data_IF_389716467852
#
_entry.id   IF_389716467852
#
_cell.length_a   1.000
_cell.length_b   1.000
_cell.length_c   1.000
_cell.angle_alpha   90.00
_cell.angle_beta   90.00
_cell.angle_gamma   90.00
#
_symmetry.space_group_name_H-M   'P 1'
#
loop_
_entity.id
_entity.type
_entity.pdbx_description
1 polymer ?
#
# COMPACT_ATOMS: atom_id res chain seq x y z
N UNK A 1 28.72 8.60 -21.59
CA UNK A 1 28.98 7.55 -20.31
C UNK A 1 28.87 8.18 -19.18
N UNK A 2 27.75 7.63 -18.80
CA UNK A 2 26.96 8.21 -16.79
C UNK A 2 26.74 7.19 -16.40
N UNK A 3 27.57 6.78 -15.76
CA UNK A 3 27.18 5.20 -15.57
C UNK A 3 26.02 5.13 -14.46
N UNK A 4 24.73 4.58 -14.50
CA UNK A 4 23.75 4.06 -13.94
C UNK A 4 23.79 3.29 -13.17
N UNK A 5 24.78 3.27 -11.65
CA UNK A 5 25.16 2.11 -10.93
C UNK A 5 24.54 2.74 -8.83
N UNK A 6 23.47 3.32 -9.43
CA UNK A 6 22.98 3.98 -7.91
C UNK A 6 21.60 3.28 -7.87
N UNK A 7 20.98 2.94 -9.07
CA UNK A 7 19.71 1.91 -8.82
C UNK A 7 20.25 1.09 -9.75
N UNK A 8 20.26 -0.67 -9.09
CA UNK A 8 20.18 -1.76 -10.16
C UNK A 8 19.02 -1.39 -10.24
N UNK A 9 18.98 -1.41 -11.68
CA UNK A 9 17.48 -1.25 -12.43
C UNK A 9 17.83 -2.41 -13.60
N UNK A 10 18.27 -3.30 -13.71
CA UNK A 10 18.17 -4.52 -14.90
C UNK A 10 17.86 -5.79 -14.22
N UNK A 11 16.73 -6.72 -14.78
CA UNK A 11 16.17 -7.95 -15.13
C UNK A 11 17.46 -9.00 -15.49
N UNK A 12 16.95 -9.95 -14.31
CA UNK A 12 17.99 -11.05 -14.86
C UNK A 12 19.55 -10.77 -14.45
N UNK A 13 20.34 -11.30 -13.33
CA UNK A 13 21.47 -12.17 -13.00
C UNK A 13 22.02 -11.10 -11.90
N UNK A 14 21.80 -9.90 -11.02
CA UNK A 14 22.19 -9.86 -9.90
C UNK A 14 21.26 -10.39 -9.08
N UNK A 15 22.17 -11.11 -7.99
CA UNK A 15 21.78 -11.41 -6.50
C UNK A 15 21.65 -10.67 -5.67
N UNK A 16 20.32 -10.52 -5.44
CA UNK A 16 20.34 -9.05 -4.43
C UNK A 16 19.69 -10.17 -3.00
N UNK A 17 20.73 -10.30 -1.94
CA UNK A 17 19.57 -10.80 -0.75
C UNK A 17 18.41 -9.48 -0.60
N UNK A 18 17.75 -9.82 -0.82
CA UNK A 18 15.74 -8.70 -0.76
C UNK A 18 15.82 -9.27 1.40
N UNK A 19 16.46 -10.71 1.54
CA UNK A 19 16.17 -11.36 2.60
C UNK A 19 14.84 -11.40 3.07
N UNK A 20 13.87 -11.66 4.45
CA UNK A 20 12.59 -12.16 4.47
C UNK A 20 11.49 -10.75 3.63
N UNK A 21 10.97 -11.64 2.84
CA UNK A 21 9.34 -10.59 2.65
C UNK A 21 8.52 -10.03 3.78
N UNK A 22 8.14 -8.75 4.08
CA UNK A 22 7.92 -8.61 5.48
C UNK A 22 6.36 -8.30 5.16
N UNK A 23 6.24 -7.45 3.73
CA UNK A 23 4.29 -7.03 3.16
C UNK A 23 4.50 -6.18 1.75
N UNK A 24 3.72 -6.89 1.11
CA UNK A 24 3.27 -5.81 0.05
C UNK A 24 2.04 -5.16 -0.11
N UNK A 25 2.44 -3.55 -0.71
CA UNK A 25 1.53 -2.98 -0.46
C UNK A 25 0.45 -3.18 -1.47
N UNK A 26 -0.96 -3.76 -1.00
CA UNK A 26 -1.88 -3.84 -1.67
C UNK A 26 -2.24 -3.85 -3.22
N UNK A 27 -2.54 -4.87 -3.94
CA UNK A 27 -3.31 -5.23 -5.60
C UNK A 27 -4.23 -5.21 -5.50
N UNK A 28 -5.04 -4.76 -5.56
CA UNK A 28 -6.87 -5.10 -5.49
C UNK A 28 -6.66 -5.88 -6.71
N UNK A 29 -7.26 -7.23 -6.73
CA UNK A 29 -8.15 -8.00 -7.90
C UNK A 29 -9.67 -7.95 -7.92
N UNK A 30 -9.93 -7.05 -9.23
CA UNK A 30 -11.02 -7.09 -9.51
C UNK A 30 -11.76 -8.22 -10.62
N UNK A 31 -12.23 -9.18 -10.57
CA UNK A 31 -12.81 -9.81 -11.32
C UNK A 31 -11.15 -11.02 -12.09
N UNK A 32 -10.53 -9.87 -12.63
CA UNK A 32 -9.21 -10.94 -13.30
C UNK A 32 -8.03 -9.60 -13.99
N UNK A 33 -8.43 -8.55 -13.38
CA UNK A 33 -7.65 -7.28 -13.13
C UNK A 33 -6.63 -6.85 -12.38
N UNK A 34 -5.92 -6.77 -12.04
CA UNK A 34 -4.75 -6.41 -10.78
C UNK A 34 -5.05 -4.78 -11.11
N UNK A 35 -5.28 -3.78 -9.77
CA UNK A 35 -5.08 -2.86 -9.73
C UNK A 35 -4.42 -2.47 -8.60
N UNK A 36 -3.34 -1.54 -8.54
CA UNK A 36 -2.19 -1.19 -8.34
C UNK A 36 -2.95 0.19 -7.50
N UNK A 37 -1.97 -0.18 -5.97
CA UNK A 37 -2.48 1.25 -4.79
C UNK A 37 -2.17 2.31 -4.93
N UNK A 38 -0.85 2.23 -6.17
CA UNK A 38 0.05 3.29 -6.52
C UNK A 38 0.00 3.39 -8.14
N UNK A 39 0.75 4.92 -8.33
CA UNK A 39 1.09 4.70 -9.72
C UNK A 39 2.49 5.34 -9.65
N UNK A 40 3.09 4.40 -10.73
CA UNK A 40 4.70 5.40 -11.07
C UNK A 40 4.38 7.05 -11.64
N UNK A 41 5.10 7.60 -11.34
CA UNK A 41 5.44 9.08 -11.89
C UNK A 41 6.89 9.61 -12.25
N UNK A 42 7.58 9.59 -11.91
CA UNK A 42 9.13 9.72 -12.13
C UNK A 42 9.95 9.43 -11.23
N UNK A 43 11.34 9.63 -11.26
CA UNK A 43 12.35 9.33 -10.52
C UNK A 43 13.86 8.70 -10.82
N UNK A 44 13.27 7.44 -12.08
CA UNK A 44 14.06 6.49 -12.20
C UNK A 44 14.21 6.54 -13.66
N UNK A 45 15.45 6.68 -14.44
CA UNK A 45 15.72 7.38 -15.44
C UNK A 45 15.83 6.74 -16.89
N UNK A 46 15.68 5.52 -16.37
CA UNK A 46 14.93 4.33 -17.11
C UNK A 46 13.96 4.16 -17.49
N UNK A 47 12.87 4.25 -16.31
CA UNK A 47 11.81 4.23 -16.21
C UNK A 47 11.00 5.55 -17.29
N UNK A 48 11.84 6.82 -16.69
CA UNK A 48 11.48 8.06 -17.62
C UNK A 48 11.52 8.37 -18.45
N UNK A 49 12.63 7.55 -19.27
CA UNK A 49 12.58 7.58 -20.62
C UNK A 49 11.71 6.38 -21.78
N UNK A 50 11.74 5.71 -20.90
CA UNK A 50 10.33 4.50 -21.60
C UNK A 50 9.07 5.20 -21.35
N UNK A 51 8.61 5.87 -20.43
CA UNK A 51 6.99 6.05 -20.32
C UNK A 51 6.87 7.34 -20.18
N UNK A 52 7.75 8.62 -20.42
CA UNK A 52 7.60 10.02 -20.30
C UNK A 52 7.71 10.46 -21.79
N UNK A 53 6.46 11.59 -22.51
CA UNK A 53 5.85 12.41 -21.41
C UNK A 53 4.66 11.75 -21.25
N UNK A 54 3.96 10.55 -21.65
CA UNK A 54 2.94 9.87 -21.93
C UNK A 54 2.16 9.46 -20.73
N UNK A 55 2.81 9.64 -19.69
CA UNK A 55 2.55 8.55 -17.99
C UNK A 55 2.64 6.75 -18.22
N UNK A 56 3.05 6.64 -17.03
CA UNK A 56 3.05 4.92 -16.81
C UNK A 56 1.37 5.12 -16.28
N UNK A 57 0.97 5.47 -16.54
CA UNK A 57 -1.10 5.44 -15.96
C UNK A 57 -1.64 5.04 -17.58
N UNK A 58 -1.01 4.99 -18.24
CA UNK A 58 -0.99 4.68 -20.45
C UNK A 58 -0.91 3.60 -20.35
N UNK A 59 -0.34 2.65 -19.44
CA UNK A 59 0.79 1.55 -20.60
C UNK A 59 0.10 0.22 -19.45
N UNK A 60 -0.96 0.17 -18.78
CA UNK A 60 -1.31 -1.28 -18.72
C UNK A 60 -0.46 -1.98 -17.38
N UNK A 61 0.50 -1.32 -16.88
CA UNK A 61 1.70 -1.84 -15.91
C UNK A 61 0.76 -1.70 -14.71
N UNK A 62 1.03 -2.39 -13.58
CA UNK A 62 0.57 -2.16 -11.97
C UNK A 62 2.30 -2.15 -11.26
N UNK A 63 2.16 -0.85 -10.44
CA UNK A 63 3.36 -0.99 -9.71
C UNK A 63 3.10 -1.19 -8.22
N UNK A 64 4.05 -1.86 -7.42
CA UNK A 64 3.63 -2.30 -6.13
C UNK A 64 4.91 -1.45 -5.69
N UNK A 65 4.67 -1.81 -3.76
CA UNK A 65 6.15 -1.61 -3.41
C UNK A 65 5.98 -2.58 -2.42
N UNK A 66 7.26 -3.84 -2.12
CA UNK A 66 7.26 -4.83 -1.16
C UNK A 66 8.41 -4.56 -0.29
N UNK A 67 7.84 -4.66 0.85
CA UNK A 67 8.97 -4.54 1.69
C UNK A 67 9.46 -5.41 2.35
N UNK A 68 11.04 -5.70 1.87
CA UNK A 68 11.84 -6.75 2.46
C UNK A 68 12.31 -6.37 3.87
N UNK A 69 12.94 -7.43 4.54
CA UNK A 69 14.10 -7.01 5.77
C UNK A 69 14.93 -6.25 5.35
N UNK A 70 15.81 -6.61 4.30
CA UNK A 70 16.57 -5.67 4.05
C UNK A 70 16.79 -4.25 3.12
N UNK A 71 15.53 -4.38 2.59
CA UNK A 71 15.00 -3.07 1.97
C UNK A 71 13.44 -3.00 1.20
N UNK A 72 13.38 -1.61 0.84
CA UNK A 72 12.04 -1.49 -0.28
C UNK A 72 12.28 -2.22 -2.07
N UNK A 73 11.69 -3.30 -2.50
CA UNK A 73 11.69 -3.71 -3.80
C UNK A 73 10.59 -2.61 -4.26
N UNK A 74 10.38 -2.59 -5.52
CA UNK A 74 9.41 -1.66 -6.34
C UNK A 74 9.14 -2.58 -7.83
N UNK A 75 8.38 -3.14 -7.69
CA UNK A 75 7.89 -3.82 -8.75
C UNK A 75 6.96 -3.47 -10.08
N UNK A 76 6.91 -3.29 -11.25
CA UNK A 76 5.97 -3.02 -11.76
C UNK A 76 5.93 -4.29 -13.13
N UNK A 77 4.94 -4.47 -12.63
CA UNK A 77 4.17 -6.02 -14.01
C UNK A 77 2.97 -5.61 -14.78
N UNK A 78 3.18 -5.78 -15.93
CA UNK A 78 1.96 -5.99 -16.93
C UNK A 78 1.81 -7.64 -16.83
N UNK A 79 0.14 -7.51 -16.52
CA UNK A 79 -0.33 -8.69 -16.64
C UNK A 79 -1.20 -9.15 -18.22
N UNK A 80 -0.92 -10.13 -18.90
CA UNK A 80 -1.90 -11.22 -19.89
C UNK A 80 -3.30 -11.09 -19.19
N UNK A 81 -3.99 -11.27 -20.15
CA UNK A 81 -5.70 -10.95 -19.34
C UNK A 81 -6.30 -12.25 -19.47
N UNK A 82 -5.81 -13.42 -20.25
CA UNK A 82 -5.93 -14.33 -20.53
C UNK A 82 -5.14 -15.65 -19.63
N UNK A 83 -4.65 -15.17 -19.17
CA UNK A 83 -3.20 -16.16 -18.15
C UNK A 83 -2.68 -15.88 -16.69
N UNK A 84 -2.93 -14.71 -16.41
CA UNK A 84 -2.76 -14.27 -15.25
C UNK A 84 -1.28 -14.05 -14.96
N UNK A 85 -0.65 -14.68 -16.03
CA UNK A 85 1.19 -14.10 -15.93
C UNK A 85 1.31 -12.98 -16.43
N UNK A 86 2.35 -12.35 -15.69
CA UNK A 86 2.96 -11.06 -16.20
C UNK A 86 3.89 -11.48 -17.17
N UNK A 87 3.97 -10.84 -18.27
CA UNK A 87 5.20 -10.87 -19.64
C UNK A 87 5.95 -9.79 -19.54
N UNK A 88 5.73 -8.82 -18.84
CA UNK A 88 6.44 -7.42 -18.84
C UNK A 88 7.07 -7.59 -17.36
N UNK A 89 7.88 -7.48 -16.64
CA UNK A 89 8.27 -6.81 -15.36
C UNK A 89 9.75 -6.44 -15.59
N UNK A 90 9.36 -5.27 -14.29
CA UNK A 90 10.48 -4.50 -14.18
C UNK A 90 11.06 -3.95 -12.33
N UNK A 91 11.86 -4.02 -12.05
CA UNK A 91 12.58 -4.09 -10.92
C UNK A 91 12.97 -3.02 -10.09
N UNK A 92 13.10 -2.32 -9.30
CA UNK A 92 13.86 -1.35 -8.45
C UNK A 92 13.74 -1.78 -7.17
N UNK A 93 14.75 -1.40 -6.42
CA UNK A 93 15.00 -1.77 -5.32
C UNK A 93 16.22 -0.69 -4.39
N UNK A 94 15.87 -0.96 -3.23
CA UNK A 94 16.33 0.37 -2.35
C UNK A 94 17.07 -0.50 -1.01
N UNK A 95 18.28 -0.32 -0.96
CA UNK A 95 18.87 -0.73 0.11
C UNK A 95 18.24 -0.05 1.56
N UNK A 96 17.80 -0.52 2.25
CA UNK A 96 17.13 -0.37 3.57
C UNK A 96 17.85 0.46 4.60
N UNK A 97 19.31 0.65 4.49
CA UNK A 97 19.92 1.68 4.70
C UNK A 97 20.22 3.28 4.08
N UNK A 98 19.85 2.67 3.52
CA UNK A 98 19.38 4.10 2.64
C UNK A 98 18.03 4.80 1.98
N UNK A 99 17.21 4.23 2.98
CA UNK A 99 16.03 5.11 3.21
C UNK A 99 16.00 6.67 4.12
N UNK A 100 15.25 7.21 2.90
CA UNK A 100 15.65 8.98 3.72
C UNK A 100 14.43 9.33 3.60
N UNK A 101 13.16 8.73 4.02
CA UNK A 101 11.92 9.21 4.05
C UNK A 101 11.05 9.54 3.65
N UNK A 102 9.71 10.14 3.66
CA UNK A 102 8.99 10.35 2.49
C UNK A 102 8.02 11.47 2.88
N UNK A 103 7.37 12.05 1.79
CA UNK A 103 6.12 12.80 1.98
C UNK A 103 4.74 12.53 0.88
N UNK A 104 3.87 12.78 1.57
CA UNK A 104 2.07 13.04 0.69
C UNK A 104 1.92 13.98 0.77
N UNK A 105 1.49 14.04 -0.28
CA UNK A 105 0.81 15.61 -0.34
C UNK A 105 -0.28 15.68 -1.23
N UNK A 106 -1.21 16.29 -1.17
CA UNK A 106 -2.58 16.28 -2.10
C UNK A 106 -2.05 16.73 -3.36
N UNK A 107 -1.99 16.07 -4.05
CA UNK A 107 -2.56 16.58 -5.41
C UNK A 107 -3.94 16.29 -6.62
N UNK A 108 -3.89 17.03 -7.35
CA UNK A 108 -5.05 17.61 -8.10
C UNK A 108 -4.62 17.27 -9.15
N UNK A 109 -5.88 16.89 -10.90
CA UNK A 109 -5.65 16.89 -11.74
C UNK A 109 -4.32 15.75 -12.15
N UNK A 110 -4.70 14.87 -11.60
CA UNK A 110 -3.75 13.52 -11.66
C UNK A 110 -4.47 12.73 -12.84
N UNK A 111 -4.53 12.72 -14.29
CA UNK A 111 -4.68 11.90 -15.03
C UNK A 111 -4.87 10.31 -14.54
N UNK A 112 -5.83 9.88 -13.96
CA UNK A 112 -5.60 8.49 -14.45
C UNK A 112 -6.59 7.79 -15.50
N UNK A 113 -6.49 6.64 -15.15
CA UNK A 113 -7.31 5.59 -16.28
C UNK A 113 -8.38 5.21 -15.71
N UNK A 114 -9.37 5.42 -15.69
CA UNK A 114 -10.51 5.24 -15.36
C UNK A 114 -11.18 4.14 -15.69
N UNK A 115 -11.68 3.20 -14.37
CA UNK A 115 -12.65 1.74 -14.66
C UNK A 115 -13.48 2.59 -14.15
N UNK A 116 -14.73 2.83 -14.95
CA UNK A 116 -15.76 3.71 -14.55
C UNK A 116 -16.17 2.85 -12.77
N UNK A 117 -16.66 3.61 -11.82
CA UNK A 117 -17.07 3.05 -10.50
C UNK A 117 -18.58 2.77 -10.67
N UNK A 118 -19.58 3.18 -12.21
CA UNK A 118 -20.73 2.45 -12.27
C UNK A 118 -20.92 1.16 -12.40
N UNK A 119 -19.81 0.69 -13.26
CA UNK A 119 -19.88 -0.91 -13.17
C UNK A 119 -19.44 -1.89 -12.10
N UNK A 120 -18.66 -1.10 -10.64
CA UNK A 120 -18.64 -1.59 -9.84
C UNK A 120 -20.09 -1.72 -9.42
N UNK A 121 -20.44 -0.54 -9.79
CA UNK A 121 -22.39 -1.08 -8.81
C UNK A 121 -23.32 -1.72 -9.47
N UNK A 122 -23.12 -1.79 -10.93
CA UNK A 122 -24.39 -2.00 -11.79
C UNK A 122 -23.63 -3.61 -11.87
N UNK A 123 -22.72 -4.25 -11.48
CA UNK A 123 -22.11 -5.94 -11.62
C UNK A 123 -22.61 -5.99 -10.09
N UNK A 124 -22.37 -5.19 -8.86
CA UNK A 124 -23.08 -5.82 -7.68
C UNK A 124 -24.52 -6.29 -7.73
N UNK A 125 -25.07 -5.05 -8.28
CA UNK A 125 -26.93 -4.81 -8.08
C UNK A 125 -26.95 -6.43 -9.06
N UNK A 126 -26.35 -6.90 -10.26
CA UNK A 126 -27.12 -8.08 -11.24
C UNK A 126 -26.71 -8.90 -10.38
N UNK A 127 -25.68 -9.06 -9.42
CA UNK A 127 -25.24 -10.43 -8.84
C UNK A 127 -26.36 -11.16 -8.19
N UNK A 128 -27.49 -10.40 -7.87
CA UNK A 128 -28.43 -10.84 -6.67
C UNK A 128 -29.60 -11.17 -7.70
N UNK A 129 -29.96 -11.02 -8.84
CA UNK A 129 -30.65 -11.54 -10.06
C UNK A 129 -30.52 -13.04 -11.07
N UNK A 130 -30.22 -13.99 -10.46
CA UNK A 130 -30.59 -15.34 -11.51
C UNK A 130 -30.30 -15.40 -12.33
N UNK A 131 -29.30 -14.30 -13.62
CA UNK A 131 -28.83 -14.68 -14.69
C UNK A 131 -27.30 -14.67 -15.30
N UNK A 132 -26.60 -15.91 -15.85
CA UNK A 132 -25.88 -16.02 -15.88
C UNK A 132 -24.53 -15.24 -16.09
N UNK A 133 -23.54 -15.02 -15.83
CA UNK A 133 -22.15 -14.37 -16.35
C UNK A 133 -21.76 -13.91 -17.56
N UNK A 134 -22.21 -15.19 -18.44
CA UNK A 134 -21.50 -14.72 -19.89
C UNK A 134 -22.26 -13.92 -20.48
N UNK A 135 -23.56 -13.72 -20.67
CA UNK A 135 -24.63 -13.12 -21.31
C UNK A 135 -24.23 -11.20 -21.16
N UNK A 136 -23.87 -10.75 -19.65
CA UNK A 136 -23.67 -9.53 -19.84
C UNK A 136 -22.25 -9.01 -20.40
N UNK A 137 -21.19 -9.93 -20.18
CA UNK A 137 -20.18 -9.59 -20.70
C UNK A 137 -19.35 -9.71 -22.24
N UNK A 138 -20.40 -10.21 -22.49
CA UNK A 138 -19.99 -10.33 -24.17
C UNK A 138 -20.54 -8.38 -24.81
N UNK A 139 -21.58 -8.05 -24.13
CA UNK A 139 -22.04 -7.36 -25.15
C UNK A 139 -20.96 -5.52 -24.19
N UNK A 140 -20.69 -6.00 -23.38
CA UNK A 140 -19.62 -4.92 -22.65
C UNK A 140 -18.53 -4.99 -23.21
N UNK A 141 -17.55 -6.13 -23.51
CA UNK A 141 -16.49 -6.72 -24.17
C UNK A 141 -16.08 -5.77 -25.66
N UNK A 142 -17.07 -5.75 -26.43
CA UNK A 142 -17.11 -5.85 -27.56
C UNK A 142 -16.97 -4.06 -28.05
N UNK A 143 -17.09 -2.93 -27.06
CA UNK A 143 -17.01 -1.86 -27.15
C UNK A 143 -16.15 -1.46 -26.30
N UNK A 144 -15.42 -1.96 -25.59
CA UNK A 144 -14.57 -1.32 -24.69
C UNK A 144 -13.03 -1.28 -25.05
N UNK A 145 -12.66 -1.72 -25.68
CA UNK A 145 -11.09 -1.68 -26.98
C UNK A 145 -11.10 -0.76 -27.77
N UNK A 146 -11.57 0.17 -27.85
CA UNK A 146 -11.42 1.18 -28.74
C UNK A 146 -11.36 2.45 -27.85
N UNK A 147 -10.47 3.21 -27.25
CA UNK A 147 -10.04 4.48 -26.28
C UNK A 147 -10.17 3.96 -24.99
N UNK A 148 -8.95 4.21 -24.47
CA UNK A 148 -8.76 4.08 -22.90
C UNK A 148 -8.66 5.64 -22.45
N UNK A 149 -10.36 5.75 -21.68
CA UNK A 149 -10.54 7.01 -21.31
C UNK A 149 -10.00 7.43 -20.05
N UNK A 150 -9.13 8.88 -20.17
CA UNK A 150 -7.97 9.01 -18.88
C UNK A 150 -9.25 9.91 -18.31
N UNK A 151 -9.03 10.14 -16.58
CA UNK A 151 -10.24 11.32 -15.95
C UNK A 151 -9.06 11.56 -14.71
N UNK A 152 -8.93 13.26 -15.02
CA UNK A 152 -8.71 13.66 -13.66
C UNK A 152 -8.88 13.53 -12.25
N UNK A 153 -8.37 12.62 -11.44
CA UNK A 153 -9.06 12.35 -10.19
C UNK A 153 -7.87 13.11 -9.20
N UNK A 154 -8.61 13.79 -7.99
CA UNK A 154 -7.94 13.88 -7.13
C UNK A 154 -7.39 12.72 -6.20
N UNK A 155 -6.57 13.02 -5.51
CA UNK A 155 -5.30 12.48 -4.95
C UNK A 155 -4.70 12.56 -3.92
N UNK A 156 -3.51 12.19 -4.15
CA UNK A 156 -2.21 12.31 -3.35
C UNK A 156 -0.69 11.95 -4.03
N UNK A 157 0.49 12.64 -4.23
CA UNK A 157 1.43 12.62 -4.23
C UNK A 157 2.46 11.84 -3.03
N UNK A 158 3.06 10.64 -3.44
CA UNK A 158 4.24 9.79 -2.58
C UNK A 158 5.72 10.25 -3.31
N UNK A 159 6.25 11.32 -1.98
CA UNK A 159 7.54 11.59 -2.63
C UNK A 159 8.37 10.40 -1.57
N UNK A 160 9.45 9.74 -2.50
CA UNK A 160 10.25 8.54 -1.42
C UNK A 160 11.27 8.94 -1.81
N UNK A 161 11.90 9.22 -0.30
CA UNK A 161 13.50 10.17 -0.55
C UNK A 161 14.27 8.87 -0.21
N UNK A 162 15.74 8.52 -0.78
CA UNK A 162 16.68 7.83 -0.44
C UNK A 162 17.90 8.37 -1.29
N UNK A 163 19.10 8.07 -0.33
CA UNK A 163 20.59 8.03 -0.79
C UNK A 163 21.00 6.98 -1.87
N UNK A 164 21.88 7.85 -2.59
CA UNK A 164 22.44 6.94 -3.52
C UNK A 164 23.87 6.23 -2.84
N UNK A 165 24.57 5.90 -3.30
CA UNK A 165 26.44 5.04 -3.25
C UNK A 165 26.61 6.20 -2.91
N UNK A 166 26.75 7.21 -3.41
CA UNK A 166 27.15 8.56 -3.25
C UNK A 166 26.84 9.42 -2.14
N UNK A 167 25.80 9.04 -1.34
CA UNK A 167 25.25 10.01 -0.73
C UNK A 167 24.49 11.19 -0.78
N UNK A 168 24.19 11.18 -2.33
CA UNK A 168 23.76 12.21 -2.85
C UNK A 168 21.92 11.72 -2.50
N UNK A 169 21.38 12.95 -2.22
CA UNK A 169 19.89 12.34 -1.97
C UNK A 169 18.78 12.11 -3.53
N UNK A 170 18.22 11.27 -3.56
CA UNK A 170 17.23 11.32 -4.79
C UNK A 170 15.56 10.51 -4.40
N UNK A 171 15.29 11.16 -5.16
CA UNK A 171 13.98 10.86 -4.92
C UNK A 171 12.95 10.37 -5.95
N UNK A 172 11.88 9.33 -5.47
CA UNK A 172 11.02 8.76 -6.57
C UNK A 172 9.31 9.09 -5.82
N UNK A 173 8.93 9.69 -7.39
CA UNK A 173 7.48 9.86 -6.96
C UNK A 173 6.59 9.02 -7.68
N UNK A 174 5.35 8.94 -7.25
CA UNK A 174 4.33 7.86 -7.03
C UNK A 174 3.04 8.33 -6.89
N UNK A 175 1.94 8.36 -7.47
CA UNK A 175 0.48 9.05 -7.12
C UNK A 175 -0.45 7.34 -6.57
N UNK A 176 -1.18 8.15 -5.21
CA UNK A 176 -2.68 7.54 -5.12
C UNK A 176 -3.65 8.41 -5.29
N UNK A 177 -4.94 7.18 -5.47
CA UNK A 177 -6.42 7.71 -5.71
C UNK A 177 -6.49 7.92 -4.04
N UNK A 178 -7.76 9.02 -3.70
CA UNK A 178 -7.54 9.75 -2.42
C UNK A 178 -8.20 8.06 -1.69
N UNK A 179 -8.86 7.60 -2.36
CA UNK A 179 -9.20 6.15 -1.54
C UNK A 179 -8.07 5.12 -0.96
N UNK A 180 -7.41 4.96 -2.14
CA UNK A 180 -5.74 4.80 -1.34
C UNK A 180 -4.49 4.95 -0.22
N UNK A 181 -4.88 6.33 0.13
CA UNK A 181 -4.45 7.58 1.01
C UNK A 181 -4.20 6.29 2.45
N UNK A 182 -5.15 6.03 2.76
CA UNK A 182 -5.24 5.42 3.86
C UNK A 182 -4.05 4.19 4.14
N UNK A 183 -3.84 3.13 2.96
CA UNK A 183 -3.24 1.99 2.95
C UNK A 183 -1.70 2.60 2.76
N UNK A 184 -1.32 3.51 1.57
CA UNK A 184 -0.49 4.12 1.36
C UNK A 184 0.74 4.16 2.81
N UNK A 185 -0.05 5.44 3.28
CA UNK A 185 0.59 6.19 4.30
C UNK A 185 0.41 4.57 5.62
N UNK A 186 -0.22 4.01 5.62
CA UNK A 186 -0.03 2.71 6.47
C UNK A 186 2.03 1.98 6.23
N UNK A 187 1.26 1.73 5.04
CA UNK A 187 2.75 0.84 4.54
C UNK A 187 4.03 1.48 4.86
N UNK A 188 3.87 3.06 4.29
CA UNK A 188 4.95 3.63 4.36
C UNK A 188 5.40 4.53 5.83
N UNK A 189 4.80 4.58 6.43
CA UNK A 189 4.98 4.64 8.06
C UNK A 189 5.00 3.63 8.89
N UNK A 190 4.74 2.59 8.16
CA UNK A 190 5.02 1.15 9.26
C UNK A 190 6.76 0.36 8.47
N UNK A 191 6.71 0.58 7.14
CA UNK A 191 7.85 -0.01 6.15
C UNK A 191 9.12 0.46 5.72
N UNK A 192 8.33 1.92 5.51
CA UNK A 192 9.69 2.49 4.98
C UNK A 192 10.66 3.79 5.86
N UNK A 193 11.10 2.95 6.52
CA UNK A 193 12.06 3.15 8.11
C UNK A 193 13.35 2.48 8.08
N UNK A 194 14.40 3.23 8.00
CA UNK A 194 15.67 2.22 8.53
C UNK A 194 15.68 1.20 9.38
N UNK A 195 15.13 1.79 10.50
CA UNK A 195 15.09 0.49 11.70
C UNK A 195 14.02 0.16 12.13
N UNK A 196 13.19 -1.80 11.87
CA UNK A 196 12.44 -2.26 12.07
C UNK A 196 12.41 -2.31 13.61
N UNK A 197 11.30 -3.00 14.17
CA UNK A 197 11.97 -3.62 15.38
C UNK A 197 11.52 -5.25 14.98
N UNK A 198 11.90 -5.93 16.14
CA UNK A 198 12.13 -7.55 16.11
C UNK A 198 10.57 -7.59 15.53
N UNK A 199 9.29 -7.43 16.48
CA UNK A 199 8.16 -7.78 15.94
C UNK A 199 7.99 -7.56 14.21
N UNK A 200 8.60 -6.68 13.12
CA UNK A 200 8.80 -6.75 11.96
C UNK A 200 8.56 -8.48 11.09
N UNK A 201 9.87 -8.64 11.40
CA UNK A 201 10.39 -10.31 11.12
C UNK A 201 9.17 -11.39 11.66
N UNK A 202 8.69 -11.15 12.40
CA UNK A 202 7.25 -12.39 12.66
C UNK A 202 5.68 -11.65 11.91
N UNK A 203 5.26 -12.98 11.30
CA UNK A 203 4.12 -12.92 10.66
C UNK A 203 3.32 -12.00 11.90
N UNK A 204 2.58 -10.88 11.38
CA UNK A 204 1.41 -10.34 12.35
C UNK A 204 0.23 -11.25 12.33
N UNK A 205 -0.02 -11.91 13.10
CA UNK A 205 -1.20 -12.41 13.03
C UNK A 205 -2.44 -11.66 12.71
N UNK A 206 -3.15 -11.83 12.17
CA UNK A 206 -4.34 -11.13 11.87
C UNK A 206 -5.49 -10.71 12.65
N UNK A 207 -4.70 -10.54 14.40
CA UNK A 207 -5.04 -9.89 15.23
C UNK A 207 -4.86 -8.65 15.51
N UNK A 208 -4.94 -7.82 14.43
CA UNK A 208 -4.61 -6.63 14.61
C UNK A 208 -5.16 -5.16 15.67
N UNK A 209 -4.53 -4.87 16.68
CA UNK A 209 -5.26 -3.81 17.66
C UNK A 209 -5.77 -2.33 16.70
N UNK A 210 -6.44 -2.38 15.96
CA UNK A 210 -7.40 -1.64 15.09
C UNK A 210 -7.44 -0.42 15.45
N UNK A 211 -7.88 0.03 16.20
CA UNK A 211 -7.99 1.43 17.01
C UNK A 211 -6.99 2.23 17.67
N UNK A 212 -5.69 1.29 18.05
CA UNK A 212 -4.64 1.89 18.19
C UNK A 212 -3.53 2.48 16.80
N UNK A 213 -3.59 1.51 15.48
CA UNK A 213 -3.50 1.26 14.73
C UNK A 213 -3.92 2.57 14.11
N UNK A 214 -4.71 3.00 13.80
CA UNK A 214 -5.71 4.56 13.61
C UNK A 214 -5.22 4.87 13.73
N UNK A 215 -4.86 5.16 15.39
CA UNK A 215 -4.25 6.40 15.86
C UNK A 215 -2.68 6.56 15.91
N UNK A 216 -1.73 5.29 15.33
CA UNK A 216 -0.48 5.71 15.31
C UNK A 216 -0.09 5.86 14.26
N UNK A 217 -0.84 5.34 13.37
CA UNK A 217 -0.59 5.35 11.77
C UNK A 217 0.58 4.23 11.88
N UNK A 218 1.05 3.51 12.17
CA UNK A 218 2.39 2.79 12.52
C UNK A 218 1.90 1.24 12.91
N UNK A 219 1.90 -0.08 12.04
CA UNK A 219 1.85 -1.62 12.88
C UNK A 219 3.04 -1.48 14.11
N UNK A 220 3.70 -0.91 14.10
CA UNK A 220 4.89 -1.41 14.94
C UNK A 220 5.70 -0.18 15.56
N UNK A 221 4.50 0.58 16.13
CA UNK A 221 4.57 1.88 17.17
C UNK A 221 4.88 1.40 18.27
N UNK A 222 5.72 1.94 19.28
CA UNK A 222 6.28 0.80 20.08
C UNK A 222 4.84 0.62 21.38
N UNK A 223 3.63 1.47 21.36
CA UNK A 223 2.81 1.49 22.07
C UNK A 223 1.79 0.41 21.36
N UNK A 224 1.48 0.52 19.83
CA UNK A 224 0.68 -0.70 19.23
C UNK A 224 1.29 -1.93 19.46
N UNK A 225 2.83 -2.14 19.39
CA UNK A 225 3.20 -3.53 20.13
C UNK A 225 2.64 -3.81 21.43
N UNK A 226 3.24 -2.77 22.33
CA UNK A 226 2.61 -2.56 23.74
C UNK A 226 0.91 -3.02 24.01
N UNK A 227 0.34 -2.21 22.99
CA UNK A 227 -1.30 -2.85 23.25
C UNK A 227 -1.33 -4.50 22.81
N UNK A 228 -0.76 -4.74 22.07
CA UNK A 228 -1.07 -6.04 21.74
C UNK A 228 -0.50 -7.05 22.72
N UNK A 229 1.21 -6.79 23.44
CA UNK A 229 1.25 -7.94 24.20
C UNK A 229 0.14 -7.57 25.09
N UNK A 230 -0.20 -6.42 25.81
CA UNK A 230 -1.02 -6.06 26.76
C UNK A 230 -2.53 -7.37 26.49
N UNK A 231 -3.04 -7.40 25.43
CA UNK A 231 -3.78 -7.76 25.10
C UNK A 231 -3.82 -9.38 25.44
N UNK A 232 -2.21 -10.11 24.66
CA UNK A 232 -2.30 -11.34 24.74
C UNK A 232 -1.96 -12.04 26.23
N UNK A 233 -0.96 -11.03 26.71
CA UNK A 233 -0.11 -11.72 28.04
C UNK A 233 -1.09 -11.13 29.14
N UNK A 234 -1.86 -10.12 29.20
CA UNK A 234 -2.69 -9.43 30.28
C UNK A 234 -4.21 -10.13 30.42
N UNK A 235 -4.95 -9.26 28.83
CA UNK A 235 -6.19 -9.60 29.11
C UNK A 235 -7.26 -10.84 28.68
N UNK A 236 -6.05 -11.70 28.26
CA UNK A 236 -6.07 -12.89 27.36
C UNK A 236 -6.59 -14.24 28.36
N UNK A 237 -5.47 -13.74 30.10
CA UNK A 237 -5.62 -14.44 30.86
C UNK A 237 -7.06 -14.39 31.92
N UNK A 238 -7.66 -13.40 32.25
CA UNK A 238 -9.07 -13.18 32.63
C UNK A 238 -10.59 -13.20 31.90
N UNK A 239 -11.67 -14.06 32.42
CA UNK A 239 -12.76 -13.59 31.74
C UNK A 239 -12.76 -12.43 31.41
N UNK A 240 -13.02 -11.54 31.73
CA UNK A 240 -13.82 -10.85 31.67
C UNK A 240 -12.78 -9.69 30.65
N UNK A 241 -11.51 -10.05 30.60
CA UNK A 241 -10.33 -9.52 29.51
C UNK A 241 -10.72 -10.14 28.42
N UNK A 242 -11.26 -11.45 28.03
CA UNK A 242 -11.43 -12.25 27.02
C UNK A 242 -13.02 -11.67 26.32
N UNK A 243 -13.52 -11.25 27.57
CA UNK A 243 -15.07 -10.46 26.92
C UNK A 243 -14.65 -9.05 26.12
N UNK A 244 -13.82 -8.36 26.85
CA UNK A 244 -13.40 -7.09 26.22
C UNK A 244 -12.83 -7.20 24.96
N UNK A 245 -12.09 -8.31 24.96
CA UNK A 245 -11.17 -8.53 23.43
C UNK A 245 -12.07 -9.52 22.44
N UNK A 246 -13.18 -9.88 22.84
CA UNK A 246 -14.29 -9.85 21.38
C UNK A 246 -15.03 -9.12 21.15
N UNK A 247 -15.71 -7.98 22.41
CA UNK A 247 -16.36 -7.39 22.24
C UNK A 247 -15.58 -5.90 21.22
N UNK A 248 -14.00 -5.63 21.48
CA UNK A 248 -13.60 -5.16 20.72
C UNK A 248 -13.56 -5.28 19.07
N UNK A 249 -12.94 -7.19 19.14
CA UNK A 249 -12.86 -7.12 17.49
C UNK A 249 -14.18 -7.12 16.78
N UNK A 250 -15.32 -7.36 17.34
CA UNK A 250 -16.50 -7.34 16.94
C UNK A 250 -16.89 -5.86 16.42
N UNK A 251 -16.22 -4.59 17.15
CA UNK A 251 -17.35 -3.10 16.78
C UNK A 251 -15.67 -2.64 15.95
N UNK A 252 -14.40 -2.98 16.72
CA UNK A 252 -13.10 -1.84 16.02
C UNK A 252 -12.99 -1.75 14.65
N UNK A 253 -13.46 -3.06 13.53
CA UNK A 253 -12.95 -2.60 12.19
C UNK A 253 -13.98 -1.97 11.79
N UNK A 254 -15.48 -1.70 12.77
CA UNK A 254 -16.35 -0.81 11.83
C UNK A 254 -15.88 0.58 11.84
N UNK A 255 -15.09 0.74 13.10
CA UNK A 255 -14.65 2.25 13.43
C UNK A 255 -13.54 2.49 13.06
N UNK A 256 -12.50 1.82 12.68
CA UNK A 256 -11.24 1.90 11.62
C UNK A 256 -10.75 3.18 11.00
N UNK A 257 -11.48 2.62 9.60
CA UNK A 257 -11.09 3.25 8.28
C UNK A 257 -11.67 4.98 8.72
N UNK A 258 -13.32 5.17 9.62
CA UNK A 258 -13.43 6.54 9.86
C UNK A 258 -12.48 6.91 10.97
N UNK A 259 -12.06 6.32 12.07
CA UNK A 259 -11.37 6.76 13.09
C UNK A 259 -9.89 7.16 12.11
N UNK A 260 -9.29 6.44 11.39
CA UNK A 260 -8.09 6.97 10.71
C UNK A 260 -7.71 8.27 10.18
N UNK A 261 -9.27 8.39 9.12
CA UNK A 261 -9.66 9.25 8.21
C UNK A 261 -9.91 10.98 9.00
N UNK A 262 -10.42 10.56 10.86
CA UNK A 262 -10.79 11.91 11.18
C UNK A 262 -9.88 12.16 12.28
N UNK A 263 -8.42 12.59 11.70
CA UNK A 263 -7.50 13.40 12.83
C UNK A 263 -7.69 14.51 13.90
N UNK A 264 -8.50 14.88 13.91
CA UNK A 264 -8.71 15.05 15.04
C UNK A 264 -9.60 14.30 16.26
N UNK A 265 -10.34 13.71 15.88
CA UNK A 265 -11.23 12.63 16.83
C UNK A 265 -9.70 11.43 16.83
N UNK A 266 -8.98 10.60 15.80
CA UNK A 266 -7.76 10.28 16.20
C UNK A 266 -6.79 10.73 17.09
N UNK A 267 -6.17 11.96 17.48
CA UNK A 267 -5.54 12.78 18.06
C UNK A 267 -6.14 12.71 19.68
N UNK A 268 -7.07 12.84 19.87
CA UNK A 268 -7.77 12.24 21.40
C UNK A 268 -8.11 11.38 21.58
N UNK A 269 -8.14 9.94 20.79
CA UNK A 269 -8.32 8.50 21.13
C UNK A 269 -6.51 8.80 21.61
N UNK A 270 -5.98 9.35 20.70
CA UNK A 270 -4.58 8.54 20.76
C UNK A 270 -3.84 9.60 22.38
N UNK A 271 -4.10 10.28 22.47
CA UNK A 271 -3.96 11.20 23.94
C UNK A 271 -4.45 10.52 24.99
N UNK A 272 -5.90 9.68 24.92
CA UNK A 272 -6.26 8.85 25.76
C UNK A 272 -5.15 7.26 26.28
N UNK A 273 -5.14 6.91 24.73
CA UNK A 273 -4.01 5.27 25.02
C UNK A 273 -2.55 5.99 25.28
N UNK A 274 -2.13 6.71 24.80
CA UNK A 274 -0.78 7.56 25.62
C UNK A 274 -0.95 7.55 27.54
N UNK A 275 -2.11 8.04 27.58
CA UNK A 275 -1.97 8.21 29.03
C UNK A 275 -1.82 6.74 29.72
N UNK A 276 -2.79 5.76 28.92
CA UNK A 276 -3.04 4.78 29.63
C UNK A 276 -2.17 3.31 29.03
N UNK A 277 -0.97 3.60 28.19
CA UNK A 277 0.41 3.32 28.03
C UNK A 277 1.40 3.76 28.81
N UNK A 278 1.45 4.61 28.91
CA UNK A 278 2.45 5.36 30.05
C UNK A 278 2.32 5.27 31.36
N UNK A 279 1.00 4.60 32.28
CA UNK A 279 0.75 4.36 33.53
C UNK A 279 0.88 2.67 33.40
N UNK A 280 0.56 1.84 32.39
CA UNK A 280 0.56 0.52 32.05
C UNK A 280 2.08 -0.12 32.01
N UNK A 281 2.92 0.79 31.52
CA UNK A 281 4.11 0.80 31.19
C UNK A 281 5.29 1.10 32.04
N UNK A 282 4.97 1.08 33.01
CA UNK A 282 5.95 1.58 34.47
C UNK A 282 5.70 0.34 35.41
#
# INVERSE_FOLDING_TARGET
>A
MVGINDIKLWLTGAEFDLGKELHMLDVEDVFTKKYASIYYSQGLAEFDRKFLPKGYIKSDYVCTLNSYLNGIAILFMQYSYDSDRAYDMGFAYINRENLAGFSIEPADNLEVVVIPNKMKSQLGYHLTRGGGLVGALVGIAANTVKKVKTHLVSGYQIKLNYLTDQREEKQLVFYCEEERKMVVELFLNTYYKKDLPEEATTPVEDSGCFIATACYKDIFSPEVIFFRKYRDKVLKQSRLGRVFIRTYYLISPWVYVWLYNHQFVSIRVKSILNSIYTKLNK
#
